data_IF_357783202268
#
_entry.id   IF_357783202268
#
_cell.length_a   1.000
_cell.length_b   1.000
_cell.length_c   1.000
_cell.angle_alpha   90.00
_cell.angle_beta   90.00
_cell.angle_gamma   90.00
#
_symmetry.space_group_name_H-M   'P 1'
#
loop_
_entity.id
_entity.type
_entity.pdbx_description
1 polymer ?
#
# COMPACT_ATOMS: atom_id res chain seq x y z
N UNK A 1 -3.30 -4.23 1.80
CA UNK A 1 -3.13 -2.81 2.33
C UNK A 1 -2.20 -1.86 1.72
N UNK A 2 -3.00 -0.25 1.98
CA UNK A 2 -2.19 1.01 1.47
C UNK A 2 -1.36 1.70 2.22
N UNK A 3 0.34 1.68 2.26
CA UNK A 3 0.67 2.13 3.32
C UNK A 3 2.02 3.43 2.29
N UNK A 4 2.29 4.25 3.42
CA UNK A 4 2.92 5.46 2.63
C UNK A 4 4.26 5.35 3.15
N UNK A 5 5.48 5.54 1.83
CA UNK A 5 6.69 5.13 2.52
C UNK A 5 7.44 5.99 3.47
N UNK A 6 6.70 7.30 2.99
CA UNK A 6 7.38 8.57 3.67
C UNK A 6 6.92 8.88 5.26
N UNK A 7 5.54 8.71 5.43
CA UNK A 7 5.57 8.57 6.92
C UNK A 7 5.18 7.07 7.58
N UNK A 8 5.09 6.24 7.21
CA UNK A 8 4.56 4.87 7.26
C UNK A 8 2.61 4.78 8.05
N UNK A 9 2.62 5.83 7.45
CA UNK A 9 0.93 6.13 7.39
C UNK A 9 -0.06 4.74 6.92
N UNK A 10 -1.00 4.24 7.23
CA UNK A 10 -1.93 3.33 6.50
C UNK A 10 -2.78 4.61 5.57
N UNK A 11 -2.74 4.17 4.86
CA UNK A 11 -4.03 5.41 4.16
C UNK A 11 -5.18 4.83 4.06
N UNK A 12 -5.31 3.34 3.33
CA UNK A 12 -6.67 3.37 3.24
C UNK A 12 -5.71 1.08 2.96
N UNK A 13 -7.29 0.62 3.22
CA UNK A 13 -7.03 -0.84 3.55
C UNK A 13 -7.92 -1.60 2.46
N UNK A 14 -7.28 -2.53 2.06
CA UNK A 14 -7.92 -3.11 0.88
C UNK A 14 -7.72 -4.92 0.97
N UNK A 15 -9.58 -4.98 1.15
CA UNK A 15 -9.82 -5.92 1.45
C UNK A 15 -9.60 -7.28 0.49
N UNK A 16 -8.62 -8.27 0.75
CA UNK A 16 -8.32 -9.10 -0.09
C UNK A 16 -9.73 -10.25 -0.13
N UNK A 17 -9.72 -11.31 -1.33
CA UNK A 17 -10.75 -12.40 -0.66
C UNK A 17 -10.05 -13.40 -0.18
N UNK A 18 -11.07 -14.02 1.06
CA UNK A 18 -10.53 -14.87 1.57
C UNK A 18 -9.36 -16.15 0.95
N UNK A 19 -9.77 -16.28 -0.19
CA UNK A 19 -9.02 -16.97 -1.43
C UNK A 19 -7.65 -16.09 -1.78
N UNK A 20 -7.28 -15.46 -1.75
CA UNK A 20 -6.22 -14.58 -2.05
C UNK A 20 -4.95 -13.80 -1.26
N UNK A 21 -3.75 -14.07 -1.30
CA UNK A 21 -2.83 -13.66 -0.86
C UNK A 21 -2.99 -11.84 -0.76
N UNK A 22 -2.94 -11.77 0.28
CA UNK A 22 -3.04 -10.48 0.95
C UNK A 22 -1.58 -9.46 0.89
N UNK A 23 -2.25 -8.66 -0.49
CA UNK A 23 -1.40 -7.44 -1.63
C UNK A 23 -1.06 -6.41 -0.45
N UNK A 24 -0.01 -6.19 -0.44
CA UNK A 24 0.77 -4.70 0.16
C UNK A 24 0.92 -3.65 -0.51
N UNK A 25 0.43 -2.58 -0.69
CA UNK A 25 0.70 -1.44 -2.02
C UNK A 25 0.98 -0.22 -1.36
N UNK A 26 2.09 0.35 -1.60
CA UNK A 26 2.92 1.07 -1.13
C UNK A 26 2.99 2.87 -2.36
N UNK A 27 2.48 3.90 -1.59
CA UNK A 27 2.83 4.94 -1.82
C UNK A 27 4.34 5.82 -1.63
N UNK A 28 4.24 6.75 -2.61
CA UNK A 28 5.71 7.22 -2.03
C UNK A 28 5.47 8.50 -1.08
N UNK A 29 4.06 9.04 -0.90
CA UNK A 29 4.20 10.32 -0.40
C UNK A 29 2.36 10.40 -0.51
N UNK A 30 1.58 10.64 0.79
CA UNK A 30 0.40 10.69 1.21
C UNK A 30 -0.10 11.85 2.07
N UNK A 31 -1.76 12.16 1.74
CA UNK A 31 -2.34 13.78 1.98
C UNK A 31 -1.73 13.66 3.94
N UNK A 32 -1.20 12.41 4.85
CA UNK A 32 -1.05 12.86 6.06
C UNK A 32 0.40 13.25 5.71
N UNK A 33 1.45 13.48 5.15
CA UNK A 33 2.59 13.78 5.52
C UNK A 33 3.52 14.67 4.48
N UNK A 34 2.65 15.78 4.20
CA UNK A 34 3.10 16.40 2.89
C UNK A 34 2.97 15.80 1.29
N UNK A 35 2.05 15.00 1.48
CA UNK A 35 1.67 14.42 -0.25
C UNK A 35 0.60 15.02 -0.63
N UNK A 36 0.09 14.87 -2.12
CA UNK A 36 -1.64 15.18 -2.83
C UNK A 36 -2.04 13.65 -2.75
N UNK A 37 -3.31 14.30 -2.92
CA UNK A 37 -4.18 13.24 -3.50
C UNK A 37 -3.57 12.44 -4.94
N UNK A 38 -2.85 13.66 -5.88
CA UNK A 38 -2.63 12.67 -6.52
C UNK A 38 -1.26 11.93 -6.74
N UNK A 39 -0.73 11.95 -5.43
CA UNK A 39 0.49 10.78 -5.17
C UNK A 39 -0.05 9.51 -4.31
N UNK A 40 -1.02 9.41 -4.12
CA UNK A 40 -1.77 8.31 -3.61
C UNK A 40 -2.95 7.42 -4.54
N UNK A 41 -2.55 7.85 -5.50
CA UNK A 41 -3.14 7.32 -6.73
C UNK A 41 -2.22 6.56 -7.68
N UNK A 42 -1.03 6.61 -7.19
CA UNK A 42 0.38 6.31 -7.77
C UNK A 42 0.76 5.46 -7.05
N UNK A 43 -0.09 4.15 -7.09
CA UNK A 43 -0.20 3.02 -6.10
C UNK A 43 0.91 1.81 -6.88
N UNK A 44 1.98 1.25 -6.00
CA UNK A 44 2.52 0.46 -6.59
C UNK A 44 2.72 -0.93 -5.78
N UNK A 45 1.91 -2.37 -6.86
CA UNK A 45 2.26 -2.92 -5.92
C UNK A 45 3.73 -3.81 -5.72
N UNK A 46 3.37 -4.01 -3.76
CA UNK A 46 4.54 -4.69 -3.37
C UNK A 46 4.20 -6.41 -3.54
N UNK A 47 4.82 -6.76 -4.11
CA UNK A 47 4.74 -8.64 -4.23
C UNK A 47 5.55 -9.13 -2.92
N UNK A 48 5.21 -9.76 -1.93
CA UNK A 48 6.14 -10.04 -1.07
C UNK A 48 6.61 -11.60 -1.56
N UNK A 49 7.63 -12.15 -2.23
CA UNK A 49 7.68 -13.62 -2.58
C UNK A 49 7.87 -14.60 -1.96
N UNK A 50 7.47 -14.29 -0.45
CA UNK A 50 8.18 -15.00 0.62
C UNK A 50 6.77 -15.60 1.02
N UNK A 51 6.79 -16.83 0.54
CA UNK A 51 5.93 -17.97 1.16
C UNK A 51 5.71 -19.22 -0.01
N UNK A 52 7.16 -19.44 -0.04
CA UNK A 52 7.55 -20.90 -0.52
C UNK A 52 8.44 -21.63 0.36
N UNK A 53 8.29 -21.86 1.07
CA UNK A 53 8.97 -22.88 2.14
C UNK A 53 8.31 -24.26 1.78
#
# INVERSE_FOLDING_TARGET
>A
MVQCNNCQSIVNFIEAEPSEEPIIFDINKCSKCNGTLEDEKKVNAFYYPDAFI
#
